data_IF_518034659408
#
_entry.id   IF_518034659408
#
_cell.length_a   1.000
_cell.length_b   1.000
_cell.length_c   1.000
_cell.angle_alpha   90.00
_cell.angle_beta   90.00
_cell.angle_gamma   90.00
#
_symmetry.space_group_name_H-M   'P 1'
#
loop_
_entity.id
_entity.type
_entity.pdbx_description
1 polymer ?
#
# COMPACT_ATOMS: atom_id res chain seq x y z
N UNK A 1 -31.53 -3.68 -31.33
CA UNK A 1 -30.07 -3.52 -30.59
C UNK A 1 -29.48 -4.46 -30.82
N UNK A 2 -28.02 -4.32 -30.95
CA UNK A 2 -27.08 -5.35 -31.21
C UNK A 2 -25.86 -5.00 -31.05
N UNK A 3 -25.12 -5.75 -30.09
CA UNK A 3 -23.79 -6.03 -29.34
C UNK A 3 -23.12 -6.66 -29.69
N UNK A 4 -21.84 -6.55 -30.08
CA UNK A 4 -20.60 -7.02 -30.15
C UNK A 4 -19.26 -6.76 -30.03
N UNK A 5 -18.43 -8.15 -29.09
CA UNK A 5 -17.20 -7.98 -28.81
C UNK A 5 -16.28 -7.62 -29.73
N UNK A 6 -15.93 -6.68 -29.45
CA UNK A 6 -14.46 -5.65 -30.43
C UNK A 6 -12.78 -6.25 -29.49
N UNK A 7 -12.66 -6.69 -28.18
CA UNK A 7 -11.52 -7.01 -28.02
C UNK A 7 -12.12 -7.76 -26.41
N UNK A 8 -11.27 -9.13 -26.51
CA UNK A 8 -11.45 -9.98 -25.22
C UNK A 8 -9.56 -9.97 -24.96
N UNK A 9 -9.87 -10.25 -23.71
CA UNK A 9 -8.02 -10.70 -22.61
C UNK A 9 -9.04 -11.67 -22.27
N UNK A 10 -8.12 -12.76 -22.57
CA UNK A 10 -8.43 -14.13 -21.76
C UNK A 10 -7.46 -14.54 -20.34
N UNK A 11 -7.65 -14.81 -19.70
CA UNK A 11 -6.22 -15.23 -18.46
C UNK A 11 -5.50 -16.60 -19.12
N UNK A 12 -4.13 -16.35 -18.83
CA UNK A 12 -2.88 -16.77 -19.85
C UNK A 12 -3.27 -18.25 -19.15
N UNK A 13 -3.74 -18.57 -18.13
CA UNK A 13 -3.41 -19.95 -17.64
C UNK A 13 -4.58 -21.26 -18.11
N UNK A 14 -5.67 -20.20 -19.13
CA UNK A 14 -6.60 -21.03 -19.26
C UNK A 14 -7.71 -21.58 -18.15
N UNK A 15 -7.69 -20.86 -16.82
CA UNK A 15 -8.71 -21.08 -15.90
C UNK A 15 -9.72 -19.42 -15.38
N UNK A 16 -10.71 -19.88 -14.96
CA UNK A 16 -11.66 -18.51 -14.63
C UNK A 16 -11.13 -17.92 -13.55
N UNK A 17 -11.47 -16.56 -13.77
CA UNK A 17 -11.02 -15.75 -12.18
C UNK A 17 -12.80 -16.00 -11.13
N UNK A 18 -12.94 -16.86 -10.51
CA UNK A 18 -14.00 -17.23 -9.73
C UNK A 18 -14.56 -16.35 -8.84
N UNK A 19 -13.79 -15.23 -8.28
CA UNK A 19 -13.80 -14.11 -7.19
C UNK A 19 -14.10 -12.36 -8.09
N UNK A 20 -13.52 -11.95 -7.97
CA UNK A 20 -13.68 -11.06 -8.33
C UNK A 20 -12.73 -10.45 -9.49
N UNK A 21 -12.33 -8.86 -9.45
CA UNK A 21 -11.36 -8.52 -10.02
C UNK A 21 -11.75 -7.30 -10.97
N UNK A 22 -10.91 -6.63 -12.15
CA UNK A 22 -11.03 -6.03 -12.88
C UNK A 22 -9.77 -5.93 -13.93
N UNK A 23 -10.19 -4.82 -15.28
CA UNK A 23 -9.66 -4.17 -16.21
C UNK A 23 -9.11 -2.87 -15.84
N UNK A 24 -8.16 -2.42 -16.03
CA UNK A 24 -7.18 -1.39 -16.23
C UNK A 24 -6.39 -1.30 -17.89
N UNK A 25 -7.26 -0.51 -18.03
CA UNK A 25 -6.67 0.22 -19.81
C UNK A 25 -5.23 0.90 -19.15
N UNK A 26 -3.80 1.09 -19.65
CA UNK A 26 -2.94 1.80 -19.21
C UNK A 26 -2.53 3.10 -20.22
N UNK A 27 -1.65 4.44 -19.55
CA UNK A 27 -1.86 5.25 -20.76
C UNK A 27 -1.38 4.94 -21.93
N UNK A 28 -0.25 3.98 -21.84
CA UNK A 28 0.50 3.70 -22.97
C UNK A 28 -0.53 2.49 -24.15
N UNK A 29 -1.66 2.38 -23.06
CA UNK A 29 -2.61 1.26 -24.17
C UNK A 29 -2.09 -0.35 -23.90
N UNK A 30 -1.73 -0.73 -22.89
CA UNK A 30 -1.48 -2.18 -22.72
C UNK A 30 -2.86 -2.15 -21.59
N UNK A 31 -2.83 -3.45 -21.38
CA UNK A 31 -3.88 -3.92 -20.66
C UNK A 31 -3.40 -4.67 -19.05
N UNK A 32 -3.88 -4.05 -18.02
CA UNK A 32 -3.65 -4.29 -16.70
C UNK A 32 -4.59 -5.09 -16.48
N UNK A 33 -4.72 -6.59 -15.62
CA UNK A 33 -5.82 -7.39 -15.44
C UNK A 33 -5.47 -7.98 -14.29
N UNK A 34 -6.77 -7.55 -13.19
CA UNK A 34 -6.26 -8.52 -12.10
C UNK A 34 -7.40 -9.58 -12.07
N UNK A 35 -6.91 -10.95 -12.07
CA UNK A 35 -7.43 -12.00 -11.77
C UNK A 35 -8.04 -12.93 -10.67
N UNK A 36 -8.75 -11.64 -9.89
CA UNK A 36 -9.00 -12.60 -8.48
C UNK A 36 -9.23 -13.98 -8.53
N UNK A 37 -8.31 -14.33 -7.46
CA UNK A 37 -8.12 -15.79 -7.21
C UNK A 37 -7.43 -15.57 -5.64
N UNK A 38 -7.78 -17.91 -5.55
CA UNK A 38 -6.70 -17.58 -4.31
C UNK A 38 -5.09 -17.47 -5.20
N UNK A 39 -3.84 -17.10 -4.54
CA UNK A 39 -2.35 -16.31 -5.03
C UNK A 39 -2.91 -15.02 -5.71
N UNK A 40 -3.87 -14.29 -5.78
CA UNK A 40 -3.99 -12.81 -6.44
C UNK A 40 -3.33 -12.72 -7.90
N UNK A 41 -3.42 -13.65 -8.73
CA UNK A 41 -3.04 -13.42 -10.25
C UNK A 41 -3.82 -12.36 -10.85
N UNK A 42 -2.47 -12.05 -11.77
CA UNK A 42 -2.42 -10.23 -12.22
C UNK A 42 -1.84 -10.63 -13.32
N UNK A 43 -2.38 -10.10 -14.43
CA UNK A 43 -1.52 -9.93 -15.64
C UNK A 43 -1.57 -8.72 -16.54
N UNK A 44 -0.24 -8.12 -17.23
CA UNK A 44 -0.51 -6.96 -18.24
C UNK A 44 -0.33 -7.55 -19.40
N UNK A 45 -0.91 -6.92 -20.19
CA UNK A 45 -0.68 -7.26 -21.79
C UNK A 45 -0.52 -6.08 -22.78
N UNK A 46 0.13 -6.35 -23.91
CA UNK A 46 0.07 -5.15 -25.23
C UNK A 46 -1.17 -4.82 -25.69
N UNK A 47 -1.60 -3.92 -25.71
CA UNK A 47 -2.86 -3.38 -27.10
C UNK A 47 -3.06 -4.50 -27.84
N UNK A 48 -1.99 -5.52 -28.29
CA UNK A 48 -2.22 -6.28 -29.42
C UNK A 48 -2.66 -7.24 -28.81
N UNK A 49 -2.41 -7.45 -27.83
CA UNK A 49 -2.96 -8.69 -26.59
C UNK A 49 -1.63 -9.87 -26.33
N UNK A 50 -0.55 -9.55 -26.35
CA UNK A 50 0.80 -9.81 -26.10
C UNK A 50 0.70 -10.45 -24.92
N UNK A 51 0.85 -11.15 -23.97
CA UNK A 51 1.54 -11.31 -22.47
C UNK A 51 2.20 -10.80 -22.33
N UNK A 52 2.44 -9.23 -21.41
CA UNK A 52 4.05 -8.58 -21.35
C UNK A 52 4.59 -8.93 -19.52
N UNK A 53 3.39 -8.81 -18.78
CA UNK A 53 3.96 -9.76 -16.93
C UNK A 53 2.49 -10.41 -17.06
N UNK A 54 3.51 -11.22 -15.81
CA UNK A 54 2.21 -12.26 -15.30
C UNK A 54 2.99 -12.37 -14.02
N UNK A 55 2.02 -12.45 -12.68
CA UNK A 55 2.70 -12.51 -11.51
C UNK A 55 1.30 -12.82 -10.51
N UNK A 56 1.83 -13.54 -9.79
CA UNK A 56 1.01 -14.05 -8.50
C UNK A 56 2.03 -14.02 -7.08
N UNK A 57 0.71 -13.47 -5.64
CA UNK A 57 1.51 -14.34 -4.59
C UNK A 57 2.17 -15.58 -4.64
N UNK A 58 3.39 -15.88 -3.80
CA UNK A 58 4.19 -17.36 -3.74
C UNK A 58 3.08 -18.32 -2.70
N UNK A 59 2.02 -17.90 -2.04
CA UNK A 59 1.00 -18.28 -1.27
C UNK A 59 -0.52 -18.27 -1.90
N UNK A 60 -1.47 -19.17 -1.63
CA UNK A 60 -2.65 -19.05 -2.05
C UNK A 60 -3.02 -18.44 -0.95
N UNK A 61 -2.98 -18.35 0.36
CA UNK A 61 -3.39 -17.69 1.22
C UNK A 61 -4.04 -16.05 1.22
N UNK A 62 -3.51 -15.47 0.42
CA UNK A 62 -3.63 -14.10 0.03
C UNK A 62 -4.89 -14.34 -1.02
N UNK A 63 -5.83 -13.08 -1.13
CA UNK A 63 -6.78 -13.38 -2.55
C UNK A 63 -6.88 -11.47 -2.94
N UNK A 64 -6.93 -11.15 -4.29
CA UNK A 64 -6.98 -9.54 -4.31
C UNK A 64 -8.57 -9.95 -4.93
N UNK A 65 -9.00 -8.64 -4.41
CA UNK A 65 -10.47 -7.60 -4.51
C UNK A 65 -10.43 -7.40 -6.14
N UNK A 66 -9.20 -6.36 -5.71
CA UNK A 66 -8.80 -5.87 -7.43
C UNK A 66 -7.17 -5.29 -7.53
N UNK A 67 -6.87 -5.62 -8.55
CA UNK A 67 -5.36 -5.04 -8.71
C UNK A 67 -5.52 -3.94 -10.03
N UNK A 68 -4.49 -2.96 -9.30
CA UNK A 68 -3.78 -1.23 -10.14
C UNK A 68 -2.76 -1.37 -10.30
N UNK A 69 -2.05 -1.08 -11.77
CA UNK A 69 -0.62 -0.53 -11.96
C UNK A 69 -0.95 1.34 -11.90
N UNK A 70 -0.25 2.29 -11.58
CA UNK A 70 0.27 3.34 -11.63
C UNK A 70 1.98 3.28 -11.84
N UNK A 71 2.36 4.31 -12.79
CA UNK A 71 3.65 4.88 -12.33
C UNK A 71 4.52 5.58 -11.62
N UNK A 72 3.25 6.18 -11.10
CA UNK A 72 3.54 7.48 -9.62
C UNK A 72 2.05 7.60 -8.87
N UNK A 73 2.24 6.16 -8.02
CA UNK A 73 1.05 6.34 -7.00
C UNK A 73 1.47 7.59 -5.69
N UNK A 74 0.82 8.31 -5.48
CA UNK A 74 0.94 9.49 -4.39
C UNK A 74 -0.92 9.32 -3.99
N UNK A 75 -0.24 8.65 -2.28
CA UNK A 75 -0.96 8.31 -1.26
C UNK A 75 -1.36 9.57 -0.48
N UNK A 76 -2.25 10.58 -0.80
CA UNK A 76 -2.57 11.54 0.37
C UNK A 76 -3.71 11.39 1.27
N UNK A 77 -3.38 10.83 2.63
CA UNK A 77 -4.01 10.36 3.67
C UNK A 77 -4.72 11.21 4.33
N UNK A 78 -6.39 11.47 4.16
CA UNK A 78 -7.43 12.11 4.69
C UNK A 78 -7.57 12.07 6.19
N UNK A 79 -7.04 10.66 6.98
CA UNK A 79 -7.18 10.67 8.03
C UNK A 79 -6.06 11.54 8.87
N UNK A 80 -5.66 11.82 9.92
CA UNK A 80 -4.83 11.81 10.91
C UNK A 80 -3.29 11.20 11.11
N UNK A 81 -2.39 10.88 11.16
CA UNK A 81 -1.23 10.19 11.60
C UNK A 81 -1.81 9.51 13.34
N UNK A 82 -1.71 7.99 12.66
CA UNK A 82 -2.02 7.11 14.21
C UNK A 82 -0.21 7.19 15.22
N UNK A 83 -0.36 7.85 16.44
CA UNK A 83 0.76 7.34 17.26
C UNK A 83 0.27 7.08 18.64
N UNK A 84 0.89 6.15 18.89
CA UNK A 84 1.05 5.47 19.81
C UNK A 84 2.47 5.42 20.91
N UNK A 85 2.14 5.62 22.66
CA UNK A 85 3.56 5.88 22.84
C UNK A 85 2.84 4.53 23.96
N UNK A 86 4.58 3.50 24.13
CA UNK A 86 4.24 3.06 25.19
C UNK A 86 6.02 3.06 26.01
N UNK A 87 5.45 3.27 27.37
CA UNK A 87 6.58 3.07 28.53
C UNK A 87 7.26 1.67 29.12
N UNK A 88 8.57 1.27 28.47
CA UNK A 88 9.64 0.92 28.87
C UNK A 88 10.00 0.57 30.43
N UNK A 89 10.05 -0.01 31.52
CA UNK A 89 10.81 0.31 32.34
C UNK A 89 12.19 -1.39 32.45
N UNK A 90 13.03 -0.75 32.03
CA UNK A 90 14.15 -1.51 31.84
C UNK A 90 15.15 -1.23 33.30
N UNK A 91 15.51 -2.37 33.90
CA UNK A 91 16.06 -3.00 35.22
C UNK A 91 17.27 -2.07 35.88
N UNK A 92 17.67 -1.38 34.55
CA UNK A 92 19.13 -0.93 34.75
C UNK A 92 18.95 0.24 33.55
N UNK A 93 17.97 1.21 33.13
CA UNK A 93 17.75 2.32 32.31
C UNK A 93 16.43 2.86 32.90
N UNK A 94 16.97 4.45 33.13
CA UNK A 94 15.63 5.34 33.12
C UNK A 94 14.41 4.83 31.96
N UNK A 95 13.60 5.49 32.48
CA UNK A 95 12.10 5.07 32.03
C UNK A 95 12.35 5.24 30.15
N UNK A 96 12.00 4.52 29.56
CA UNK A 96 12.12 4.80 27.72
C UNK A 96 10.85 4.82 27.66
N UNK A 97 10.16 5.63 26.84
CA UNK A 97 9.14 5.90 25.71
C UNK A 97 9.30 5.40 24.40
N UNK A 98 8.69 4.46 23.97
CA UNK A 98 8.97 4.35 22.46
C UNK A 98 7.85 4.90 21.62
N UNK A 99 7.76 5.23 20.55
CA UNK A 99 6.64 5.94 19.58
C UNK A 99 7.12 5.40 18.60
N UNK A 100 5.29 4.49 18.72
CA UNK A 100 4.93 3.62 17.48
C UNK A 100 4.05 5.00 16.41
N UNK A 101 4.70 5.22 15.03
CA UNK A 101 3.61 6.04 14.41
C UNK A 101 3.57 5.62 13.06
N UNK A 102 2.57 5.77 12.65
CA UNK A 102 2.04 5.07 11.14
C UNK A 102 1.42 6.15 10.83
N UNK A 103 1.08 6.10 8.75
CA UNK A 103 0.26 7.14 8.33
C UNK A 103 -0.38 6.34 6.95
N UNK A 104 -1.69 5.60 7.44
CA UNK A 104 -1.79 4.63 6.18
C UNK A 104 -2.54 5.54 4.99
N UNK A 105 -2.12 4.92 3.91
CA UNK A 105 -1.88 5.58 2.98
C UNK A 105 -1.36 6.94 2.35
N UNK A 106 -0.14 7.20 3.37
CA UNK A 106 0.79 8.07 3.35
C UNK A 106 1.37 7.74 2.59
N UNK A 107 1.97 8.44 1.02
CA UNK A 107 3.54 7.61 0.44
C UNK A 107 4.39 8.82 0.45
N UNK A 108 4.21 10.45 0.63
CA UNK A 108 4.87 11.20 0.56
C UNK A 108 5.94 11.78 2.22
N UNK A 109 5.74 10.66 3.24
CA UNK A 109 5.65 11.35 4.43
C UNK A 109 7.43 10.56 4.39
N UNK A 110 8.65 11.26 4.94
CA UNK A 110 9.60 11.54 4.46
C UNK A 110 10.78 11.04 6.12
N UNK A 111 10.11 11.89 6.91
CA UNK A 111 10.54 11.85 8.27
C UNK A 111 9.49 12.45 8.99
N UNK A 112 9.78 11.10 10.29
CA UNK A 112 8.61 11.70 11.64
C UNK A 112 9.35 12.47 12.83
N UNK A 113 8.75 13.83 13.31
CA UNK A 113 9.20 14.43 14.08
C UNK A 113 8.50 14.80 15.26
N UNK A 114 9.21 14.64 16.30
CA UNK A 114 8.52 14.01 17.61
C UNK A 114 8.81 15.49 18.49
N UNK A 115 7.67 16.59 19.21
CA UNK A 115 7.41 17.15 20.17
C UNK A 115 6.78 17.10 21.16
N UNK A 116 7.70 17.65 22.36
CA UNK A 116 7.32 17.60 23.17
C UNK A 116 7.92 18.47 24.66
N UNK A 117 6.37 18.48 25.52
CA UNK A 117 6.75 20.00 26.47
C UNK A 117 6.89 19.14 28.27
N UNK A 118 7.08 20.00 28.84
CA UNK A 118 6.90 19.52 30.62
C UNK A 118 6.03 19.78 30.95
N UNK A 119 5.10 19.32 31.28
CA UNK A 119 3.45 19.72 32.17
C UNK A 119 3.34 21.04 32.26
N UNK A 120 4.37 21.39 33.05
CA UNK A 120 4.07 22.75 33.36
C UNK A 120 5.00 23.74 32.50
N UNK A 121 5.14 23.79 31.27
CA UNK A 121 5.82 24.51 30.52
C UNK A 121 4.96 25.39 29.81
N UNK A 122 4.64 26.30 29.79
CA UNK A 122 3.74 27.06 29.56
C UNK A 122 4.07 27.00 27.74
N UNK A 123 3.83 26.65 26.52
CA UNK A 123 3.59 26.65 25.36
C UNK A 123 4.66 25.80 24.40
N UNK A 124 5.72 26.03 24.77
CA UNK A 124 6.82 25.91 24.09
C UNK A 124 6.83 24.29 23.73
N UNK A 125 6.75 23.78 22.66
CA UNK A 125 6.77 22.36 22.34
C UNK A 125 8.64 22.07 21.68
N UNK A 126 9.35 21.10 22.12
CA UNK A 126 10.80 20.76 21.77
C UNK A 126 10.88 19.56 20.95
N UNK A 127 11.74 19.89 19.75
CA UNK A 127 12.00 18.44 19.32
C UNK A 127 12.48 17.30 20.56
N UNK A 128 12.02 16.49 20.44
CA UNK A 128 12.58 15.34 21.27
C UNK A 128 13.20 14.43 20.55
N UNK A 129 12.78 13.98 19.21
CA UNK A 129 13.29 12.77 18.44
C UNK A 129 13.13 13.17 16.68
N UNK A 130 13.60 12.72 15.81
CA UNK A 130 13.34 12.38 14.58
C UNK A 130 13.98 11.26 14.26
N UNK A 131 13.01 10.70 13.16
CA UNK A 131 13.22 9.15 12.44
C UNK A 131 12.60 9.33 10.81
N UNK A 132 13.62 9.16 9.67
CA UNK A 132 13.24 8.68 8.39
C UNK A 132 12.48 7.49 8.91
N UNK A 133 10.99 7.82 7.76
CA UNK A 133 9.83 6.89 7.50
C UNK A 133 10.67 5.61 6.65
N UNK A 134 10.80 4.52 7.67
CA UNK A 134 11.21 3.07 6.89
C UNK A 134 10.50 1.67 6.26
N UNK A 135 9.13 2.47 6.91
CA UNK A 135 7.81 1.31 6.19
C UNK A 135 6.65 1.53 6.51
N UNK A 136 5.79 0.87 6.24
CA UNK A 136 4.13 0.97 7.09
C UNK A 136 4.49 1.67 8.45
N UNK A 137 4.77 1.25 9.59
CA UNK A 137 5.31 1.71 10.87
C UNK A 137 6.92 2.09 11.30
N UNK A 138 6.96 3.04 11.97
CA UNK A 138 8.14 2.96 12.25
C UNK A 138 7.96 3.44 14.00
N UNK A 139 9.21 3.24 14.43
CA UNK A 139 9.64 3.33 16.02
C UNK A 139 10.69 3.76 16.41
#
# INVERSE_FOLDING_TARGET
>A
MSAKVIICWTRPDGQLSHLRGNVQILPDSNVFVGWSGQDGYMTEHSSTGELLVEARFTTDRFSTYRAYKYHHFTGISAEPSSLKAFTYHALDVTQMTSFYVSWNGATEVARWKFYGSPINASSEFNLVGSIAKSGFETV
#
